data_IF_858734776349
#
_entry.id   IF_858734776349
#
_cell.length_a   1.000
_cell.length_b   1.000
_cell.length_c   1.000
_cell.angle_alpha   90.00
_cell.angle_beta   90.00
_cell.angle_gamma   90.00
#
_symmetry.space_group_name_H-M   'P 1'
#
loop_
_entity.id
_entity.type
_entity.pdbx_description
1 polymer ?
#
# COMPACT_ATOMS: atom_id res chain seq x y z
N UNK A 1 26.09 20.24 33.43
CA UNK A 1 24.94 19.61 32.77
C UNK A 1 24.54 19.61 31.57
N UNK A 2 25.57 20.58 30.67
CA UNK A 2 25.42 21.16 29.12
C UNK A 2 25.67 20.10 28.41
N UNK A 3 26.24 18.66 28.82
CA UNK A 3 26.58 17.79 27.60
C UNK A 3 25.28 16.38 27.00
N UNK A 4 23.98 16.76 28.01
CA UNK A 4 22.58 15.46 27.99
C UNK A 4 22.27 16.61 26.61
N UNK A 5 22.01 17.98 26.71
CA UNK A 5 21.01 18.64 25.44
C UNK A 5 21.87 18.96 24.05
N UNK A 6 23.46 18.63 24.26
CA UNK A 6 23.74 18.53 22.93
C UNK A 6 23.88 16.90 22.12
N UNK A 7 23.64 15.88 23.12
CA UNK A 7 23.27 14.33 22.56
C UNK A 7 22.31 14.25 22.37
N UNK A 8 20.98 14.45 22.84
CA UNK A 8 19.81 14.66 22.42
C UNK A 8 19.45 15.54 21.24
N UNK A 9 19.95 16.83 20.88
CA UNK A 9 20.45 17.65 19.73
C UNK A 9 20.78 16.62 18.66
N UNK A 10 21.96 15.94 18.40
CA UNK A 10 22.38 15.53 17.52
C UNK A 10 21.83 13.60 17.19
N UNK A 11 21.15 13.61 18.31
CA UNK A 11 20.28 12.43 17.66
C UNK A 11 19.41 12.67 17.27
N UNK A 12 18.45 13.77 17.61
CA UNK A 12 17.53 14.41 17.06
C UNK A 12 17.54 14.74 15.46
N UNK A 13 18.28 15.43 15.14
CA UNK A 13 19.33 15.88 13.55
C UNK A 13 19.28 14.24 12.74
N UNK A 14 20.04 13.92 13.55
CA UNK A 14 20.24 12.46 12.26
C UNK A 14 18.45 11.80 12.24
N UNK A 15 17.72 11.75 13.42
CA UNK A 15 16.37 10.90 13.04
C UNK A 15 16.02 12.41 11.86
N UNK A 16 15.55 13.28 12.47
CA UNK A 16 14.90 14.48 10.86
C UNK A 16 15.78 14.47 9.40
N UNK A 17 17.03 14.00 9.96
CA UNK A 17 17.57 14.01 8.49
C UNK A 17 17.44 12.62 7.90
N UNK A 18 17.35 11.40 8.12
CA UNK A 18 16.96 10.33 7.87
C UNK A 18 15.32 10.40 7.15
N UNK A 19 14.41 10.97 8.52
CA UNK A 19 13.09 10.89 7.57
C UNK A 19 12.71 11.97 6.80
N UNK A 20 13.23 13.05 7.07
CA UNK A 20 13.73 14.36 5.98
C UNK A 20 14.06 13.72 4.42
N UNK A 21 15.10 13.16 4.79
CA UNK A 21 15.95 12.43 3.41
C UNK A 21 15.09 11.52 2.48
N UNK A 22 14.56 11.12 3.21
CA UNK A 22 13.44 9.56 2.90
C UNK A 22 12.82 10.60 1.67
N UNK A 23 11.48 11.22 2.38
CA UNK A 23 10.42 12.02 2.07
C UNK A 23 10.79 12.81 0.66
N UNK A 24 12.45 13.66 0.55
CA UNK A 24 12.82 14.65 -0.59
C UNK A 24 13.41 13.57 -1.50
N UNK A 25 13.84 12.49 -1.33
CA UNK A 25 14.09 11.07 -2.15
C UNK A 25 13.03 10.32 -2.90
N UNK A 26 11.68 10.67 -2.18
CA UNK A 26 10.39 9.87 -3.26
C UNK A 26 10.15 11.00 -3.71
N UNK A 27 9.86 12.12 -3.64
CA UNK A 27 9.36 13.65 -4.06
C UNK A 27 10.68 13.70 -5.40
N UNK A 28 11.38 13.78 -5.35
CA UNK A 28 12.44 13.62 -6.84
C UNK A 28 12.27 13.09 -7.69
N UNK A 29 12.05 11.78 -7.18
CA UNK A 29 11.97 10.67 -8.27
C UNK A 29 10.60 10.98 -8.84
N UNK A 30 9.64 11.35 -8.25
CA UNK A 30 8.54 11.20 -8.95
C UNK A 30 8.71 12.73 -9.40
N UNK A 31 8.83 13.62 -9.34
CA UNK A 31 9.52 15.00 -10.09
C UNK A 31 10.51 14.66 -11.50
N UNK A 32 11.53 14.05 -11.70
CA UNK A 32 12.37 13.14 -12.15
C UNK A 32 11.40 12.69 -13.18
N UNK A 33 10.55 11.64 -12.75
CA UNK A 33 9.79 10.59 -13.80
C UNK A 33 9.09 11.19 -14.66
N UNK A 34 8.33 12.02 -14.25
CA UNK A 34 7.06 12.88 -14.38
C UNK A 34 7.44 14.55 -15.57
N UNK A 35 8.18 15.03 -15.06
CA UNK A 35 8.91 16.47 -15.65
C UNK A 35 9.90 16.33 -16.40
N UNK A 36 10.58 15.27 -16.60
CA UNK A 36 11.86 15.16 -17.11
C UNK A 36 12.00 14.28 -18.36
N UNK A 37 11.79 14.83 -19.52
CA UNK A 37 11.51 13.62 -20.88
C UNK A 37 13.03 13.25 -20.92
N UNK A 38 13.69 12.70 -20.73
CA UNK A 38 15.37 12.09 -20.47
C UNK A 38 15.15 10.43 -20.75
N UNK A 39 16.20 9.95 -21.39
CA UNK A 39 16.37 8.46 -21.31
C UNK A 39 16.54 7.88 -19.60
N UNK A 40 16.29 6.71 -19.66
CA UNK A 40 17.06 5.96 -17.81
C UNK A 40 18.27 6.62 -17.72
N UNK A 41 19.09 6.40 -18.48
CA UNK A 41 20.37 6.60 -17.42
C UNK A 41 20.75 8.23 -17.40
N UNK A 42 19.93 8.75 -18.69
CA UNK A 42 20.43 10.28 -18.38
C UNK A 42 19.39 10.56 -17.01
N UNK A 43 17.85 10.31 -16.79
CA UNK A 43 17.81 10.37 -15.59
C UNK A 43 18.38 10.02 -14.38
N UNK A 44 18.72 9.35 -13.93
CA UNK A 44 19.76 8.64 -13.16
C UNK A 44 21.01 9.67 -12.81
N UNK A 45 21.43 10.00 -13.89
CA UNK A 45 22.51 10.84 -13.62
C UNK A 45 22.58 12.30 -13.33
N UNK A 46 21.12 12.54 -13.63
CA UNK A 46 20.47 14.27 -13.22
C UNK A 46 20.09 14.14 -11.64
N UNK A 47 19.36 12.66 -11.31
CA UNK A 47 18.89 12.75 -10.25
C UNK A 47 20.13 12.15 -8.71
N UNK A 48 21.07 11.91 -9.70
CA UNK A 48 22.17 11.77 -8.74
C UNK A 48 23.08 13.21 -7.97
N UNK A 49 22.80 13.88 -9.11
CA UNK A 49 23.56 15.29 -9.14
C UNK A 49 22.30 16.47 -8.47
N UNK A 50 21.22 16.24 -8.79
CA UNK A 50 20.38 17.36 -7.84
C UNK A 50 20.42 16.49 -6.18
N UNK A 51 20.50 15.20 -6.42
CA UNK A 51 20.56 14.57 -4.65
C UNK A 51 21.54 15.29 -3.94
N UNK A 52 22.90 15.29 -4.51
CA UNK A 52 24.26 15.30 -4.03
C UNK A 52 24.21 17.33 -3.73
N UNK A 53 23.60 18.14 -4.72
CA UNK A 53 24.01 19.47 -4.96
C UNK A 53 22.59 20.45 -4.35
N UNK A 54 21.23 19.40 -4.27
CA UNK A 54 20.58 20.28 -3.49
C UNK A 54 20.15 19.60 -2.06
N UNK A 55 19.62 18.47 -2.60
CA UNK A 55 18.67 17.54 -0.92
C UNK A 55 19.21 17.32 -0.29
N UNK A 56 20.74 16.60 -0.01
CA UNK A 56 21.35 16.34 0.72
C UNK A 56 21.78 17.95 1.92
N UNK A 57 21.97 19.08 0.72
CA UNK A 57 21.99 20.61 1.71
C UNK A 57 20.66 20.86 2.40
N UNK A 58 19.99 20.80 1.39
CA UNK A 58 18.40 20.82 2.00
C UNK A 58 17.83 20.20 3.30
N UNK A 59 18.35 19.08 3.16
CA UNK A 59 16.98 17.92 4.47
C UNK A 59 18.41 18.42 5.35
N UNK A 60 19.82 18.52 5.16
CA UNK A 60 20.41 19.50 6.59
C UNK A 60 20.16 20.38 7.22
N UNK A 61 19.64 21.33 6.06
CA UNK A 61 19.26 22.57 6.85
C UNK A 61 18.07 22.23 7.43
N UNK A 62 16.98 21.40 6.73
CA UNK A 62 15.46 21.77 7.34
C UNK A 62 15.62 20.58 8.95
N UNK A 63 16.77 19.47 8.89
CA UNK A 63 16.72 18.56 9.99
C UNK A 63 17.45 19.37 10.87
N UNK A 64 18.00 20.36 11.09
CA UNK A 64 18.85 21.42 12.33
C UNK A 64 17.23 22.19 12.49
N UNK A 65 16.63 22.96 11.51
CA UNK A 65 15.65 23.71 12.39
C UNK A 65 14.47 22.95 12.71
N UNK A 66 14.05 22.00 12.23
CA UNK A 66 13.24 21.46 13.04
C UNK A 66 13.76 20.77 14.26
N UNK A 67 15.33 20.37 13.78
CA UNK A 67 15.41 19.89 15.54
C UNK A 67 15.63 20.89 16.30
N UNK A 68 15.50 22.10 16.25
CA UNK A 68 15.53 23.30 17.28
C UNK A 68 14.20 23.41 17.90
N UNK A 69 13.13 23.36 16.82
CA UNK A 69 11.86 23.40 17.22
C UNK A 69 11.39 22.61 18.42
N UNK A 70 11.78 21.32 17.46
CA UNK A 70 11.53 20.16 18.63
C UNK A 70 12.00 20.55 20.16
N UNK A 71 13.25 20.70 20.14
CA UNK A 71 13.79 20.41 21.87
C UNK A 71 13.25 22.27 22.34
N UNK A 72 13.17 23.14 21.79
CA UNK A 72 11.94 24.36 22.23
C UNK A 72 10.69 23.58 22.59
N UNK A 73 9.73 22.65 21.93
CA UNK A 73 8.43 22.20 22.32
C UNK A 73 9.09 21.24 23.57
N UNK A 74 10.30 21.39 23.99
CA UNK A 74 10.11 20.48 25.24
C UNK A 74 10.53 18.80 25.08
N UNK A 75 11.20 18.45 23.91
CA UNK A 75 11.79 17.34 23.60
C UNK A 75 13.10 17.29 23.96
N UNK A 76 13.55 18.10 24.78
CA UNK A 76 15.02 18.26 25.78
C UNK A 76 14.26 17.71 26.89
N UNK A 77 12.93 17.46 27.46
CA UNK A 77 12.74 16.70 28.58
C UNK A 77 12.88 14.92 28.40
N UNK A 78 13.69 14.84 28.97
CA UNK A 78 13.65 12.83 28.94
C UNK A 78 12.55 12.15 28.78
N UNK A 79 11.45 12.60 29.49
CA UNK A 79 9.96 11.89 29.62
C UNK A 79 9.90 12.06 28.17
N UNK A 80 9.85 13.26 27.40
CA UNK A 80 8.87 13.64 26.37
C UNK A 80 9.70 13.18 25.42
N UNK A 81 11.30 12.46 25.21
CA UNK A 81 12.03 12.53 24.26
C UNK A 81 11.65 11.07 24.19
N UNK A 82 11.98 10.07 25.52
CA UNK A 82 11.26 8.60 25.28
C UNK A 82 10.05 8.40 24.53
N UNK A 83 9.13 9.50 24.57
CA UNK A 83 7.52 9.18 24.05
C UNK A 83 7.76 9.15 22.90
N UNK A 84 8.70 10.32 22.21
CA UNK A 84 8.88 9.96 20.74
C UNK A 84 9.36 9.54 20.20
N UNK A 85 10.54 8.79 20.62
CA UNK A 85 11.15 7.83 20.43
C UNK A 85 10.45 6.29 20.14
N UNK A 86 9.60 5.98 21.31
CA UNK A 86 8.49 4.86 21.17
C UNK A 86 7.32 5.14 19.96
N UNK A 87 7.01 6.08 20.07
CA UNK A 87 6.11 6.68 19.26
C UNK A 87 6.43 6.19 17.62
N UNK A 88 7.61 7.18 17.22
CA UNK A 88 8.75 6.88 16.21
C UNK A 88 8.78 5.11 15.75
N UNK A 89 8.83 4.46 16.70
CA UNK A 89 9.58 3.18 16.74
C UNK A 89 8.40 1.91 16.27
N UNK A 90 6.96 2.91 17.07
CA UNK A 90 5.61 1.80 16.62
C UNK A 90 5.17 2.08 15.77
N UNK A 91 5.13 3.18 14.97
CA UNK A 91 4.72 3.09 13.19
C UNK A 91 4.99 1.92 12.54
N UNK A 92 6.50 2.05 12.51
CA UNK A 92 6.61 0.62 11.13
C UNK A 92 6.62 -0.62 11.99
N UNK A 93 6.26 -0.83 13.50
CA UNK A 93 6.35 -2.21 14.15
C UNK A 93 4.51 -2.54 13.99
N UNK A 94 3.84 -1.33 13.69
CA UNK A 94 2.32 -1.34 13.59
C UNK A 94 2.25 -1.82 12.11
N UNK A 95 2.79 -0.87 11.61
CA UNK A 95 2.89 -1.49 9.54
C UNK A 95 2.83 -2.87 9.15
N UNK A 96 4.78 -3.57 9.44
CA UNK A 96 4.83 -4.68 9.49
C UNK A 96 3.39 -6.25 10.30
N UNK A 97 3.29 -5.56 11.72
CA UNK A 97 2.08 -6.47 12.24
C UNK A 97 1.04 -6.27 11.24
N UNK A 98 0.57 -5.00 11.11
CA UNK A 98 -0.68 -5.02 10.13
C UNK A 98 -0.96 -5.57 8.64
N UNK A 99 0.08 -5.98 8.10
CA UNK A 99 1.12 -6.42 6.86
C UNK A 99 1.03 -8.32 7.40
N UNK A 100 1.21 -8.67 7.68
CA UNK A 100 1.33 -9.86 8.15
C UNK A 100 0.28 -10.70 9.13
N UNK A 101 -0.42 -9.52 9.93
CA UNK A 101 -1.73 -10.76 10.38
C UNK A 101 -2.93 -10.93 9.11
N UNK A 102 -3.68 -11.81 9.77
CA UNK A 102 -5.03 -12.25 9.08
C UNK A 102 -5.73 -10.87 8.87
N UNK A 103 -6.67 -11.27 8.07
CA UNK A 103 -7.12 -10.17 7.46
C UNK A 103 -8.79 -10.60 6.57
N UNK A 104 -9.73 -10.25 6.74
CA UNK A 104 -10.98 -10.32 6.12
C UNK A 104 -10.59 -10.26 4.34
N UNK A 105 -11.50 -11.15 3.56
CA UNK A 105 -10.80 -10.85 2.37
C UNK A 105 -11.84 -9.59 1.95
N UNK A 106 -12.20 -8.99 2.65
CA UNK A 106 -12.85 -7.71 2.09
C UNK A 106 -12.01 -6.55 2.06
N UNK A 107 -11.48 -6.85 3.46
CA UNK A 107 -10.13 -5.68 3.76
C UNK A 107 -8.77 -5.72 3.07
N UNK A 108 -9.19 -6.47 2.12
CA UNK A 108 -7.85 -7.08 1.58
C UNK A 108 -8.47 -6.26 -0.15
N UNK A 109 -9.30 -6.05 -0.68
CA UNK A 109 -10.12 -5.90 -1.61
C UNK A 109 -10.11 -4.52 -1.90
N UNK A 110 -11.30 -4.03 -0.62
CA UNK A 110 -11.31 -2.62 -0.37
C UNK A 110 -12.55 -1.61 -1.27
N UNK A 111 -13.73 -2.68 -1.29
CA UNK A 111 -14.67 -1.64 -1.85
C UNK A 111 -15.61 -1.19 -0.97
N UNK A 112 -16.76 -0.37 -1.37
CA UNK A 112 -17.84 0.08 -0.62
C UNK A 112 -19.19 -0.21 -2.00
N UNK A 113 -19.94 -0.73 -1.01
CA UNK A 113 -21.39 -1.02 -2.30
C UNK A 113 -21.66 0.08 -2.88
N UNK A 114 -22.04 1.12 -2.09
CA UNK A 114 -22.49 2.56 -2.37
C UNK A 114 -21.85 3.30 -3.25
N UNK A 115 -20.67 2.92 -3.44
CA UNK A 115 -19.65 3.46 -4.31
C UNK A 115 -19.31 3.01 -5.76
N UNK A 116 -19.70 1.20 -6.12
CA UNK A 116 -19.28 0.61 -6.83
C UNK A 116 -20.47 1.49 -8.17
N UNK A 117 -19.76 1.72 -9.31
CA UNK A 117 -20.41 1.83 -10.59
C UNK A 117 -20.58 0.98 -11.41
N UNK A 118 -19.69 -0.36 -11.45
CA UNK A 118 -19.90 -1.28 -11.98
C UNK A 118 -19.15 -2.46 -11.67
N UNK A 119 -19.50 -3.90 -11.33
CA UNK A 119 -18.44 -5.04 -11.65
C UNK A 119 -18.10 -5.79 -12.86
N UNK A 120 -17.19 -5.99 -13.32
CA UNK A 120 -16.38 -6.83 -14.43
C UNK A 120 -16.40 -8.35 -13.68
N UNK A 121 -17.17 -9.27 -14.81
CA UNK A 121 -16.14 -10.63 -13.80
C UNK A 121 -15.60 -11.06 -15.50
N UNK A 122 -14.40 -11.30 -15.45
CA UNK A 122 -13.82 -12.08 -16.35
C UNK A 122 -12.91 -10.99 -17.33
N UNK A 123 -12.44 -11.43 -18.35
CA UNK A 123 -12.07 -10.51 -19.09
C UNK A 123 -12.48 -9.50 -20.10
N UNK A 124 -13.82 -9.62 -20.41
CA UNK A 124 -15.10 -9.33 -21.42
C UNK A 124 -15.53 -8.24 -20.91
N UNK A 125 -15.45 -7.13 -21.09
CA UNK A 125 -16.61 -5.95 -20.51
C UNK A 125 -18.16 -6.25 -20.85
N UNK A 126 -18.28 -7.06 -21.62
CA UNK A 126 -19.55 -7.39 -22.20
C UNK A 126 -20.40 -8.13 -20.48
N UNK A 127 -19.38 -8.25 -20.06
CA UNK A 127 -19.85 -9.39 -18.69
C UNK A 127 -19.74 -8.27 -17.62
N UNK A 128 -20.24 -7.32 -17.98
CA UNK A 128 -20.55 -5.99 -16.11
C UNK A 128 -22.13 -6.40 -16.02
N UNK A 129 -21.89 -5.91 -14.58
CA UNK A 129 -23.15 -5.33 -13.83
C UNK A 129 -22.95 -4.07 -13.34
N UNK A 130 -24.20 -3.13 -13.36
CA UNK A 130 -24.10 -2.48 -12.82
C UNK A 130 -25.19 -2.06 -11.14
N UNK A 131 -25.82 -3.62 -10.93
CA UNK A 131 -26.76 -3.47 -10.21
C UNK A 131 -26.30 -4.06 -9.08
N UNK A 132 -26.65 -2.63 -7.73
CA UNK A 132 -26.04 -2.75 -6.43
C UNK A 132 -26.39 -4.30 -5.68
N UNK A 133 -26.85 -4.99 -5.99
CA UNK A 133 -27.31 -6.03 -5.33
C UNK A 133 -26.29 -6.88 -5.52
N UNK A 134 -25.78 -6.99 -7.11
CA UNK A 134 -24.15 -8.13 -6.72
C UNK A 134 -23.38 -7.35 -6.37
N UNK A 135 -23.05 -6.01 -5.94
CA UNK A 135 -22.01 -5.20 -5.21
C UNK A 135 -21.85 -5.50 -3.59
N UNK A 136 -23.41 -6.15 -3.20
CA UNK A 136 -23.55 -6.35 -1.93
C UNK A 136 -23.53 -7.74 -1.67
N UNK A 137 -23.81 -9.25 -2.77
CA UNK A 137 -23.46 -10.33 -2.41
C UNK A 137 -21.74 -10.19 -2.64
N UNK A 138 -21.34 -10.05 -3.52
CA UNK A 138 -20.19 -10.00 -3.70
C UNK A 138 -19.41 -9.59 -2.10
N UNK A 139 -19.77 -8.63 -1.57
CA UNK A 139 -18.94 -8.00 -0.19
C UNK A 139 -19.04 -9.35 0.83
N UNK A 140 -20.03 -9.74 1.27
CA UNK A 140 -20.91 -10.55 1.59
C UNK A 140 -20.01 -12.21 1.67
N UNK A 141 -19.44 -12.16 0.13
CA UNK A 141 -18.95 -13.76 -0.15
C UNK A 141 -17.44 -13.45 0.42
N UNK A 142 -17.09 -11.96 -0.02
CA UNK A 142 -15.52 -12.06 0.32
C UNK A 142 -15.20 -12.01 1.77
N UNK A 143 -16.27 -11.26 2.68
CA UNK A 143 -16.23 -11.36 4.20
C UNK A 143 -16.14 -12.22 4.90
N UNK A 144 -16.67 -13.56 3.92
CA UNK A 144 -16.71 -15.17 4.60
C UNK A 144 -15.17 -15.52 4.84
N UNK A 145 -14.37 -15.11 3.83
CA UNK A 145 -12.82 -15.66 4.00
C UNK A 145 -11.44 -15.07 4.71
N UNK A 146 -11.03 -15.57 5.14
CA UNK A 146 -10.06 -15.11 6.10
C UNK A 146 -8.51 -15.45 5.16
N UNK A 147 -7.88 -14.15 4.98
CA UNK A 147 -6.52 -14.30 4.20
C UNK A 147 -5.49 -13.73 4.83
N UNK A 148 -4.16 -14.24 4.56
CA UNK A 148 -2.93 -13.72 4.67
C UNK A 148 -1.88 -13.37 3.86
N UNK A 149 -1.07 -12.53 3.95
CA UNK A 149 -0.34 -12.44 2.44
C UNK A 149 1.10 -13.39 2.53
N UNK A 150 1.05 -13.33 1.23
CA UNK A 150 1.81 -14.91 0.77
C UNK A 150 3.29 -13.74 0.73
N UNK A 151 4.42 -14.46 0.81
CA UNK A 151 5.65 -13.71 0.40
C UNK A 151 5.70 -14.18 -1.25
N UNK A 152 6.50 -13.43 -1.84
CA UNK A 152 6.54 -13.31 -3.39
C UNK A 152 6.91 -15.17 -3.93
N UNK A 153 8.28 -15.73 -2.68
CA UNK A 153 8.19 -17.04 -3.55
C UNK A 153 7.40 -17.97 -3.31
N UNK A 154 6.43 -17.63 -2.50
CA UNK A 154 5.35 -18.42 -2.27
C UNK A 154 4.26 -18.44 -3.41
N UNK A 155 4.07 -17.91 -4.29
CA UNK A 155 3.22 -17.40 -5.46
C UNK A 155 3.92 -18.18 -6.84
N UNK A 156 3.44 -19.39 -7.24
CA UNK A 156 3.46 -20.03 -8.37
C UNK A 156 2.80 -18.99 -9.71
N UNK A 157 3.15 -18.49 -10.42
CA UNK A 157 2.38 -17.75 -11.52
C UNK A 157 1.36 -19.13 -12.28
N UNK A 158 2.37 -20.11 -12.19
CA UNK A 158 1.24 -21.55 -13.22
C UNK A 158 -0.10 -21.71 -12.46
N UNK A 159 -1.33 -20.80 -12.75
CA UNK A 159 -2.51 -20.85 -11.98
C UNK A 159 -3.37 -21.52 -13.65
N UNK A 160 -2.80 -22.40 -14.31
CA UNK A 160 -3.79 -22.94 -15.62
C UNK A 160 -4.06 -24.22 -15.12
N UNK A 161 -4.11 -25.06 -14.17
CA UNK A 161 -4.76 -25.80 -13.38
C UNK A 161 -6.08 -25.33 -12.45
N UNK A 162 -5.84 -24.13 -12.15
CA UNK A 162 -6.82 -23.75 -11.10
C UNK A 162 -8.06 -22.77 -11.47
N UNK A 163 -9.11 -23.23 -11.37
CA UNK A 163 -10.31 -22.39 -11.24
C UNK A 163 -10.03 -21.28 -10.67
N UNK A 164 -10.26 -20.11 -11.21
CA UNK A 164 -10.67 -18.90 -10.76
C UNK A 164 -11.34 -17.54 -11.66
N UNK A 165 -11.29 -16.60 -10.95
CA UNK A 165 -12.17 -15.24 -12.09
C UNK A 165 -11.24 -14.29 -11.42
N UNK A 166 -11.34 -13.44 -12.78
CA UNK A 166 -10.63 -11.75 -12.91
C UNK A 166 -11.79 -11.48 -12.49
N UNK A 167 -11.72 -10.48 -11.26
CA UNK A 167 -12.90 -9.47 -11.33
C UNK A 167 -11.96 -8.39 -11.28
N UNK A 168 -13.11 -7.35 -12.32
CA UNK A 168 -12.77 -5.89 -11.93
C UNK A 168 -14.19 -4.93 -11.74
N UNK A 169 -13.83 -4.30 -10.36
CA UNK A 169 -14.82 -3.51 -9.57
C UNK A 169 -14.12 -2.05 -9.86
N UNK A 170 -15.38 -1.45 -10.91
CA UNK A 170 -15.03 0.02 -10.80
C UNK A 170 -15.99 0.70 -9.73
N UNK A 171 -14.90 1.50 -8.72
CA UNK A 171 -15.71 2.46 -7.65
C UNK A 171 -14.99 3.69 -7.55
N UNK A 172 -16.26 4.86 -7.81
CA UNK A 172 -15.55 6.27 -7.69
C UNK A 172 -14.49 6.67 -9.19
N UNK A 173 -14.94 5.48 -9.89
CA UNK A 173 -14.03 6.10 -11.21
C UNK A 173 -13.04 5.24 -11.38
N UNK A 174 -12.45 4.78 -9.97
CA UNK A 174 -11.12 3.97 -9.29
C UNK A 174 -11.03 1.99 -9.88
N UNK A 175 -10.61 1.75 -10.72
CA UNK A 175 -10.49 0.60 -10.76
C UNK A 175 -9.83 -0.51 -9.73
N UNK A 176 -10.39 -1.09 -9.15
CA UNK A 176 -9.72 -2.25 -8.17
C UNK A 176 -9.92 -3.60 -8.74
N UNK A 177 -9.21 -4.56 -9.40
CA UNK A 177 -8.44 -5.30 -9.97
C UNK A 177 -8.11 -6.48 -8.91
N UNK A 178 -8.69 -7.76 -9.14
CA UNK A 178 -8.02 -8.60 -8.52
C UNK A 178 -8.12 -10.18 -9.23
N UNK A 179 -7.30 -11.30 -9.33
CA UNK A 179 -8.07 -12.58 -9.52
C UNK A 179 -8.27 -13.37 -8.44
N UNK A 180 -9.42 -14.33 -8.06
CA UNK A 180 -9.85 -14.98 -6.99
C UNK A 180 -9.95 -16.60 -7.82
N UNK A 181 -8.92 -17.35 -6.27
CA UNK A 181 -8.61 -18.49 -6.98
C UNK A 181 -9.58 -19.41 -5.78
N UNK A 182 -9.90 -20.77 -5.96
CA UNK A 182 -10.35 -21.43 -4.47
C UNK A 182 -9.29 -21.29 -3.51
N UNK A 183 -7.74 -21.03 -3.81
CA UNK A 183 -7.07 -21.07 -2.39
C UNK A 183 -6.25 -20.03 -2.21
N UNK A 184 -6.23 -19.25 -3.35
CA UNK A 184 -5.83 -18.14 -3.44
C UNK A 184 -6.02 -16.91 -3.96
N UNK A 185 -5.66 -15.53 -3.64
CA UNK A 185 -6.19 -14.23 -4.52
C UNK A 185 -4.88 -13.47 -4.82
N UNK A 186 -4.48 -13.08 -6.04
CA UNK A 186 -4.22 -11.81 -6.39
C UNK A 186 -4.51 -10.15 -6.28
N UNK A 187 -4.14 -9.70 -5.55
CA UNK A 187 -4.78 -8.24 -5.78
C UNK A 187 -4.13 -7.55 -6.47
N UNK A 188 -4.16 -7.30 -7.62
CA UNK A 188 -3.31 -7.06 -9.19
C UNK A 188 -3.23 -5.10 -8.60
N UNK A 189 -3.75 -4.64 -8.36
CA UNK A 189 -3.47 -2.48 -7.98
C UNK A 189 -2.78 -2.78 -6.90
N UNK A 190 -2.10 -4.25 -5.85
CA UNK A 190 -1.12 -4.16 -5.02
C UNK A 190 -0.45 -4.82 -4.94
N UNK A 191 -0.36 -5.30 -5.93
CA UNK A 191 0.75 -6.50 -6.19
C UNK A 191 0.86 -7.17 -5.18
N UNK A 192 -0.11 -7.95 -4.51
CA UNK A 192 0.22 -8.39 -3.33
C UNK A 192 -0.37 -9.91 -3.69
N UNK A 193 0.11 -11.17 -3.38
CA UNK A 193 -0.40 -12.36 -3.09
C UNK A 193 -1.51 -12.64 -1.80
N UNK A 194 -2.20 -13.46 -1.67
CA UNK A 194 -2.63 -13.97 0.08
C UNK A 194 -3.18 -15.28 -0.83
N UNK A 195 -2.76 -16.10 0.63
CA UNK A 195 -3.75 -17.50 1.00
C UNK A 195 -5.10 -17.03 1.55
N UNK A 196 -5.67 -18.15 1.35
CA UNK A 196 -7.36 -18.47 2.00
C UNK A 196 -6.93 -19.30 3.01
N UNK A 197 -7.23 -18.92 4.36
CA UNK A 197 -6.72 -19.62 5.46
C UNK A 197 -8.22 -20.62 5.47
N UNK A 198 -9.60 -20.59 5.88
CA UNK A 198 -10.90 -21.07 6.40
C UNK A 198 -11.40 -21.90 5.81
N UNK A 199 -10.75 -22.04 4.49
CA UNK A 199 -11.27 -23.13 3.65
C UNK A 199 -11.19 -22.59 1.81
N UNK A 200 -11.49 -23.47 0.90
CA UNK A 200 -11.68 -22.78 -0.23
C UNK A 200 -12.67 -21.72 -0.50
N UNK A 201 -12.17 -20.88 -0.92
CA UNK A 201 -13.75 -19.92 -1.61
C UNK A 201 -14.22 -20.95 -2.90
N UNK A 202 -15.96 -20.74 -2.49
CA UNK A 202 -16.72 -20.78 -3.10
C UNK A 202 -16.83 -19.86 -4.16
N UNK A 203 -16.73 -20.31 -5.43
CA UNK A 203 -16.63 -20.29 -6.67
C UNK A 203 -17.89 -19.66 -7.49
N UNK A 204 -18.77 -20.88 -6.52
CA UNK A 204 -20.51 -21.37 -8.11
C UNK A 204 -20.90 -19.43 -7.99
N UNK A 205 -21.08 -18.88 -7.23
CA UNK A 205 -21.77 -17.87 -7.03
C UNK A 205 -20.49 -17.03 -8.20
N UNK A 206 -19.85 -17.07 -8.41
CA UNK A 206 -19.02 -16.49 -10.26
C UNK A 206 -19.79 -17.62 -11.18
N UNK A 207 -19.71 -18.74 -10.72
CA UNK A 207 -20.55 -19.36 -11.76
C UNK A 207 -21.57 -18.48 -12.50
N UNK A 208 -22.74 -18.45 -11.42
CA UNK A 208 -24.13 -18.08 -11.84
C UNK A 208 -24.17 -16.68 -12.21
N UNK A 209 -23.89 -15.46 -11.16
CA UNK A 209 -23.30 -14.90 -12.13
C UNK A 209 -23.01 -14.43 -13.23
N UNK A 210 -21.88 -15.14 -13.21
CA UNK A 210 -21.35 -14.98 -15.18
C UNK A 210 -22.78 -15.42 -15.96
N UNK A 211 -23.55 -16.69 -16.00
CA UNK A 211 -24.28 -17.40 -16.59
C UNK A 211 -25.54 -16.18 -16.42
N UNK A 212 -26.12 -15.76 -15.30
CA UNK A 212 -26.64 -14.47 -15.22
C UNK A 212 -26.60 -13.32 -16.32
N UNK A 213 -25.18 -12.82 -16.74
CA UNK A 213 -24.98 -12.00 -17.30
C UNK A 213 -24.47 -11.78 -18.56
N UNK A 214 -24.80 -13.35 -19.13
CA UNK A 214 -24.62 -13.91 -20.62
C UNK A 214 -26.68 -14.02 -21.16
N UNK A 215 -26.90 -14.07 -20.48
CA UNK A 215 -28.62 -14.32 -20.66
C UNK A 215 -29.43 -12.82 -20.93
N UNK A 216 -28.73 -11.80 -20.58
CA UNK A 216 -29.26 -10.33 -20.48
C UNK A 216 -28.27 -9.93 -21.94
#
# INVERSE_FOLDING_TARGET
>A
MIGVSQAKAKTLFWIFFIILGGMNTVLIIYIIDHLIPLNKTGKTIIALVIFIVAIIPLTGFLAEKVTKISLRLGLEKRRNFIIFLAIIVMIPIMMIFNENREKDLDEVIQFQTKNVDYIIIGNEFENRTVQEKHAVELKELLNQYRVKKMKDSEWDPDVSKEKGYYITIYSKGKPIIASIYENRILSVNRGNYYHVLNGPIDLTWFDELYEELRQD
#
